data_IF_299004615477
#
_entry.id   IF_299004615477
#
_cell.length_a   1.000
_cell.length_b   1.000
_cell.length_c   1.000
_cell.angle_alpha   90.00
_cell.angle_beta   90.00
_cell.angle_gamma   90.00
#
_symmetry.space_group_name_H-M   'P 1'
#
loop_
_entity.id
_entity.type
_entity.pdbx_description
1 polymer ?
#
# COMPACT_ATOMS: atom_id res chain seq x y z
N UNK A 1 33.70 -7.30 1.38
CA UNK A 1 34.00 -5.64 0.40
C UNK A 1 33.82 -4.53 0.92
N UNK A 2 34.25 -3.55 0.63
CA UNK A 2 34.02 -2.25 1.33
C UNK A 2 33.76 -1.04 0.10
N UNK A 3 33.03 -0.48 -0.05
CA UNK A 3 32.74 0.46 -0.85
C UNK A 3 32.60 0.25 -2.33
N UNK A 4 32.48 -0.93 -2.70
CA UNK A 4 32.04 -1.47 -4.09
C UNK A 4 34.14 -2.05 -4.03
N UNK A 5 34.48 -2.29 -3.35
CA UNK A 5 35.86 -3.02 -3.78
C UNK A 5 36.21 -4.54 -2.62
N UNK A 6 36.94 -5.07 -3.58
CA UNK A 6 36.67 -6.47 -2.78
C UNK A 6 38.14 -6.64 -2.06
N UNK A 7 38.09 -7.43 -1.05
CA UNK A 7 39.29 -7.56 -0.20
C UNK A 7 39.14 -9.18 0.25
N UNK A 8 40.78 -9.41 0.80
CA UNK A 8 40.75 -10.57 1.60
C UNK A 8 40.08 -10.97 2.90
N UNK A 9 39.69 -11.55 4.03
CA UNK A 9 39.68 -11.55 4.88
C UNK A 9 40.19 -10.76 5.86
N UNK A 10 41.90 -11.25 5.91
CA UNK A 10 42.76 -10.29 6.43
C UNK A 10 42.97 -8.60 6.24
N UNK A 11 42.84 -8.49 4.60
CA UNK A 11 42.50 -7.56 4.66
C UNK A 11 41.47 -6.68 5.13
N UNK A 12 40.73 -7.15 5.12
CA UNK A 12 39.10 -6.28 5.36
C UNK A 12 39.33 -5.96 6.86
N UNK A 13 39.92 -6.92 7.60
CA UNK A 13 39.70 -7.27 9.18
C UNK A 13 40.46 -5.62 9.45
N UNK A 14 41.90 -5.89 8.78
CA UNK A 14 43.09 -4.39 8.91
C UNK A 14 41.95 -3.12 8.59
N UNK A 15 41.16 -2.95 7.54
CA UNK A 15 40.80 -1.94 7.13
C UNK A 15 39.65 -1.51 8.07
N UNK A 16 38.41 -2.64 8.49
CA UNK A 16 37.34 -2.21 9.51
C UNK A 16 38.33 -1.56 10.82
N UNK A 17 39.30 -2.51 11.49
CA UNK A 17 39.85 -1.90 12.52
C UNK A 17 40.78 -0.58 12.37
N UNK A 18 41.07 -0.11 11.17
CA UNK A 18 42.28 1.12 11.06
C UNK A 18 40.73 2.61 10.53
N UNK A 19 39.79 1.77 10.55
CA UNK A 19 38.52 2.61 10.09
C UNK A 19 38.05 3.02 11.35
N UNK A 20 37.63 2.14 12.39
CA UNK A 20 37.12 2.61 13.74
C UNK A 20 38.31 3.35 14.62
N UNK A 21 39.37 2.78 14.13
CA UNK A 21 40.55 3.90 15.13
C UNK A 21 40.89 4.93 14.71
N UNK A 22 40.81 5.31 13.72
CA UNK A 22 41.19 7.17 13.03
C UNK A 22 39.73 7.63 12.90
N UNK A 23 38.68 7.61 12.50
CA UNK A 23 37.65 8.13 12.57
C UNK A 23 36.38 8.05 13.51
N UNK A 24 35.60 9.12 13.64
CA UNK A 24 34.49 8.79 14.03
C UNK A 24 33.37 8.63 13.46
N UNK A 25 32.28 8.31 13.96
CA UNK A 25 31.38 7.56 13.02
C UNK A 25 30.54 8.79 12.31
N UNK A 26 30.58 9.80 12.69
CA UNK A 26 29.92 11.05 11.76
C UNK A 26 30.70 11.18 10.41
N UNK A 27 32.52 10.91 11.03
CA UNK A 27 33.38 10.95 9.45
C UNK A 27 33.22 9.90 8.70
N UNK A 28 32.89 8.79 9.08
CA UNK A 28 32.23 7.32 8.70
C UNK A 28 31.32 7.88 7.38
N UNK A 29 30.04 8.34 8.31
CA UNK A 29 29.09 8.44 7.53
C UNK A 29 29.17 9.61 6.65
N UNK A 30 29.67 10.83 6.55
CA UNK A 30 30.29 11.77 5.55
C UNK A 30 30.93 11.04 4.36
N UNK A 31 32.10 10.29 4.40
CA UNK A 31 32.83 9.68 3.78
C UNK A 31 31.98 8.55 3.02
N UNK A 32 30.86 7.92 3.61
CA UNK A 32 29.78 6.90 2.59
C UNK A 32 28.90 7.85 2.33
N UNK A 33 28.19 8.72 2.65
CA UNK A 33 27.14 9.77 1.55
C UNK A 33 27.81 10.59 0.54
N UNK A 34 28.77 10.44 0.54
CA UNK A 34 30.04 11.32 -0.34
C UNK A 34 30.09 10.06 -1.55
N UNK A 35 30.76 8.90 -1.06
CA UNK A 35 31.28 7.84 -1.84
C UNK A 35 29.57 7.59 -2.84
N UNK A 36 28.48 7.39 -1.84
CA UNK A 36 27.34 7.09 -2.53
C UNK A 36 26.93 8.43 -3.81
N UNK A 37 26.98 8.96 -3.64
CA UNK A 37 26.87 10.28 -4.12
C UNK A 37 27.48 10.15 -5.36
N UNK A 38 28.90 9.62 -5.74
CA UNK A 38 29.27 9.21 -6.70
C UNK A 38 29.06 7.77 -7.41
N UNK A 39 28.32 7.66 -6.63
CA UNK A 39 27.84 6.57 -7.36
C UNK A 39 26.39 6.52 -8.66
N UNK A 40 26.55 5.29 -10.18
CA UNK A 40 25.96 5.99 -10.63
C UNK A 40 23.94 5.37 -10.17
N UNK A 41 23.35 6.13 -9.53
CA UNK A 41 21.85 5.76 -9.23
C UNK A 41 20.77 5.44 -10.58
N UNK A 42 20.56 4.42 -10.34
CA UNK A 42 19.31 3.92 -11.46
C UNK A 42 18.33 5.12 -10.88
N UNK A 43 17.70 5.59 -12.02
CA UNK A 43 16.95 6.49 -12.23
C UNK A 43 15.39 5.75 -11.81
N UNK A 44 15.02 4.85 -11.78
CA UNK A 44 13.78 3.77 -11.56
C UNK A 44 14.15 2.29 -11.70
N UNK A 45 13.53 1.57 -10.74
CA UNK A 45 13.86 0.25 -10.12
C UNK A 45 12.49 -0.28 -10.45
N UNK A 46 12.60 -1.33 -11.84
CA UNK A 46 11.53 -1.73 -12.24
C UNK A 46 11.95 -3.20 -12.98
N UNK A 47 10.96 -4.60 -13.03
CA UNK A 47 10.87 -6.26 -13.27
C UNK A 47 9.83 -6.43 -13.71
N UNK A 48 9.73 -6.91 -15.75
CA UNK A 48 8.61 -7.15 -15.68
C UNK A 48 7.40 -6.24 -16.18
N UNK A 49 7.81 -5.03 -16.58
CA UNK A 49 6.45 -3.68 -16.45
C UNK A 49 6.72 -3.53 -17.91
N UNK A 50 4.94 -3.12 -18.14
CA UNK A 50 4.67 -2.72 -19.13
C UNK A 50 3.85 -1.24 -19.37
N UNK A 51 3.91 -0.49 -19.50
CA UNK A 51 3.50 1.10 -19.38
C UNK A 51 3.19 1.69 -18.46
N UNK A 52 3.70 1.43 -17.44
CA UNK A 52 4.34 1.95 -15.99
C UNK A 52 4.77 3.31 -15.60
N UNK A 53 4.02 3.92 -15.02
CA UNK A 53 4.95 5.18 -14.56
C UNK A 53 5.09 5.01 -12.93
N UNK A 54 6.15 4.96 -11.86
CA UNK A 54 6.29 4.62 -10.38
C UNK A 54 7.85 4.43 -10.49
N UNK A 55 8.09 4.09 -9.52
CA UNK A 55 9.53 3.03 -8.87
C UNK A 55 9.70 2.09 -7.97
N UNK A 56 10.27 1.19 -8.18
CA UNK A 56 10.46 -0.44 -7.37
C UNK A 56 9.38 -1.14 -7.95
N UNK A 57 8.93 -1.30 -9.32
CA UNK A 57 7.77 -1.88 -9.53
C UNK A 57 8.23 -3.32 -10.48
N UNK A 58 7.04 -4.58 -9.76
CA UNK A 58 7.51 -5.70 -10.25
C UNK A 58 6.26 -6.61 -10.74
N UNK A 59 6.28 -7.31 -12.04
CA UNK A 59 5.33 -7.57 -12.98
C UNK A 59 4.37 -6.76 -12.56
N UNK A 60 4.28 -5.21 -13.02
CA UNK A 60 3.13 -4.49 -13.31
C UNK A 60 2.78 -4.13 -14.84
N UNK A 61 1.38 -3.72 -14.85
CA UNK A 61 1.46 -3.55 -16.18
C UNK A 61 -0.12 -2.18 -16.10
N UNK A 62 -0.09 -1.35 -16.94
CA UNK A 62 -0.42 0.08 -16.96
C UNK A 62 -1.13 0.54 -15.44
N UNK A 63 0.17 0.72 -15.03
CA UNK A 63 -0.02 1.75 -13.48
C UNK A 63 0.45 2.84 -14.01
N UNK A 64 0.02 3.64 -13.04
CA UNK A 64 0.38 4.91 -12.75
C UNK A 64 0.34 5.46 -11.60
N UNK A 65 1.66 6.04 -11.32
CA UNK A 65 2.03 6.80 -10.00
C UNK A 65 1.96 5.97 -8.58
N UNK A 66 2.52 4.54 -8.99
CA UNK A 66 2.64 3.60 -7.99
C UNK A 66 3.59 3.05 -7.65
N UNK A 67 4.20 3.07 -6.28
CA UNK A 67 5.55 2.74 -5.72
C UNK A 67 5.56 1.70 -4.69
N UNK A 68 6.51 0.56 -5.00
CA UNK A 68 6.90 -0.61 -4.17
C UNK A 68 5.73 -1.42 -4.29
N UNK A 69 5.14 -2.33 -5.72
CA UNK A 69 4.06 -2.63 -5.99
C UNK A 69 4.53 -3.54 -6.66
N UNK A 70 3.30 -4.41 -6.43
CA UNK A 70 4.14 -6.09 -7.36
C UNK A 70 2.74 -6.71 -7.52
N UNK A 71 2.94 -7.50 -8.90
CA UNK A 71 1.46 -7.92 -9.53
C UNK A 71 0.22 -6.87 -9.85
N UNK A 72 0.29 -5.89 -10.19
CA UNK A 72 -0.48 -4.75 -10.54
C UNK A 72 -0.83 -4.88 -12.22
N UNK A 73 -2.13 -4.99 -12.09
CA UNK A 73 -2.64 -4.18 -13.49
C UNK A 73 -4.03 -3.15 -13.31
N UNK A 74 -3.65 -2.04 -14.59
CA UNK A 74 -4.47 -1.25 -14.64
C UNK A 74 -4.82 -0.16 -13.26
N UNK A 75 -3.73 0.23 -12.41
CA UNK A 75 -3.84 0.41 -10.86
C UNK A 75 -3.21 2.00 -11.38
N UNK A 76 -3.58 2.95 -10.20
CA UNK A 76 -3.06 4.30 -9.89
C UNK A 76 -2.75 4.52 -8.39
N UNK A 77 -1.95 5.45 -8.04
CA UNK A 77 -1.57 6.07 -6.65
C UNK A 77 -1.41 4.99 -5.61
N UNK A 78 -0.85 3.78 -6.19
CA UNK A 78 -0.55 2.95 -5.22
C UNK A 78 0.85 2.45 -4.63
N UNK A 79 0.82 2.60 -3.16
CA UNK A 79 1.98 2.44 -2.58
C UNK A 79 1.77 0.98 -1.95
N UNK A 80 2.98 0.88 -1.89
CA UNK A 80 3.41 -0.89 -0.77
C UNK A 80 2.29 -1.83 -1.60
N UNK A 81 1.67 -1.98 -2.44
CA UNK A 81 0.97 -3.48 -2.88
C UNK A 81 1.46 -4.33 -3.49
N UNK A 82 1.64 -5.36 -2.48
CA UNK A 82 2.11 -6.72 -2.51
C UNK A 82 1.08 -7.98 -2.94
N UNK A 83 0.73 -8.31 -3.82
CA UNK A 83 -0.26 -9.82 -3.93
C UNK A 83 0.58 -11.00 -3.66
N UNK A 84 0.19 -11.89 -2.70
CA UNK A 84 1.12 -13.48 -2.26
C UNK A 84 0.66 -13.79 -3.67
N UNK A 85 -0.52 -14.05 -4.45
CA UNK A 85 -1.14 -15.30 -5.35
C UNK A 85 -1.92 -13.88 -6.42
N UNK A 86 -1.04 -14.32 -7.46
CA UNK A 86 -1.81 -13.76 -9.37
C UNK A 86 -2.39 -12.38 -9.33
N UNK A 87 -2.35 -11.43 -9.36
CA UNK A 87 -2.64 -10.19 -10.30
C UNK A 87 -3.64 -9.50 -9.33
N UNK A 88 -3.17 -8.28 -8.77
CA UNK A 88 -4.58 -7.30 -8.52
C UNK A 88 -4.35 -6.31 -9.66
N UNK A 89 -6.18 -6.02 -9.99
CA UNK A 89 -6.00 -4.68 -11.20
C UNK A 89 -6.83 -3.90 -10.24
N UNK A 90 -6.96 -2.82 -10.92
CA UNK A 90 -8.27 -1.44 -10.86
C UNK A 90 -8.34 -0.58 -9.36
N UNK A 91 -6.93 -0.70 -8.93
CA UNK A 91 -6.86 -0.31 -7.13
C UNK A 91 -6.30 1.51 -7.49
N UNK A 92 -6.91 1.86 -6.97
CA UNK A 92 -7.30 3.82 -6.72
C UNK A 92 -6.80 3.91 -5.34
N UNK A 93 -6.05 4.95 -5.13
CA UNK A 93 -5.32 5.84 -3.80
C UNK A 93 -4.93 4.85 -2.63
N UNK A 94 -4.71 3.70 -2.90
CA UNK A 94 -4.05 2.90 -2.24
C UNK A 94 -3.19 3.34 -1.65
N UNK A 95 -2.64 3.18 -0.11
CA UNK A 95 -1.47 3.51 0.69
C UNK A 95 -1.37 2.45 1.92
N UNK A 96 -0.36 1.59 1.77
CA UNK A 96 -0.05 0.20 2.38
C UNK A 96 -0.65 -0.70 2.53
N UNK A 97 -0.42 -1.88 2.16
CA UNK A 97 -0.43 -3.59 2.85
C UNK A 97 -1.72 -3.92 2.14
N UNK A 98 -2.03 -3.92 0.86
CA UNK A 98 -3.47 -4.80 0.17
C UNK A 98 -2.66 -5.94 -0.08
N UNK A 99 -3.68 -6.57 -0.27
CA UNK A 99 -3.37 -8.17 -1.03
C UNK A 99 -4.11 -8.39 -2.21
N UNK A 100 -5.54 -8.42 -1.98
CA UNK A 100 -6.32 -8.61 -3.11
C UNK A 100 -7.43 -7.35 -3.58
N UNK A 101 -6.92 -6.32 -2.80
CA UNK A 101 -7.90 -5.28 -3.28
C UNK A 101 -8.38 -4.69 -4.28
N UNK A 102 -9.35 -4.13 -4.81
CA UNK A 102 -9.71 -3.75 -6.12
C UNK A 102 -10.57 -2.41 -5.38
N UNK A 103 -10.50 -1.34 -6.69
CA UNK A 103 -11.23 -0.49 -6.55
C UNK A 103 -10.95 0.23 -4.71
N UNK A 104 -9.81 0.19 -4.21
CA UNK A 104 -10.21 1.31 -3.12
C UNK A 104 -9.67 2.49 -3.51
N UNK A 105 -10.38 3.51 -2.59
CA UNK A 105 -10.16 4.52 -2.81
C UNK A 105 -9.79 5.58 -1.01
N UNK A 106 -8.44 5.62 -0.74
CA UNK A 106 -7.37 5.96 0.36
C UNK A 106 -7.98 5.09 1.15
N UNK A 107 -6.53 3.97 1.90
CA UNK A 107 -6.94 3.07 3.05
C UNK A 107 -5.65 2.92 3.69
N UNK A 108 -5.84 2.29 4.73
CA UNK A 108 -5.06 2.08 5.57
C UNK A 108 -4.73 0.71 5.75
N UNK A 109 -4.09 -0.12 5.78
CA UNK A 109 -3.79 -1.72 6.31
C UNK A 109 -5.14 -2.64 5.46
N UNK A 110 -5.36 -3.05 4.51
CA UNK A 110 -5.89 -3.87 4.36
C UNK A 110 -5.81 -5.39 4.62
N UNK A 111 -6.45 -6.26 4.10
CA UNK A 111 -5.44 -7.75 4.30
C UNK A 111 -6.37 -8.44 3.68
N UNK A 112 -6.05 -9.45 2.86
CA UNK A 112 -6.90 -11.03 2.04
C UNK A 112 -7.53 -10.13 0.95
N UNK A 113 -8.58 -11.06 0.64
CA UNK A 113 -9.23 -10.02 -0.24
C UNK A 113 -10.61 -8.88 -0.61
N UNK A 114 -9.56 -8.10 -0.79
CA UNK A 114 -10.96 -7.21 -0.52
C UNK A 114 -11.70 -6.28 -1.64
N UNK A 115 -12.58 -5.99 -1.84
CA UNK A 115 -13.36 -5.59 -2.85
C UNK A 115 -13.46 -3.96 -2.71
N UNK A 116 -14.30 -2.77 -3.30
CA UNK A 116 -14.65 -1.63 -3.20
C UNK A 116 -14.69 -1.07 -2.09
N UNK A 117 -13.47 -1.20 -1.41
CA UNK A 117 -13.17 -0.53 0.09
C UNK A 117 -13.01 1.04 -0.38
N UNK A 118 -13.80 2.08 0.47
CA UNK A 118 -13.97 3.22 0.13
C UNK A 118 -13.62 3.75 1.52
N UNK A 119 -12.61 4.61 1.90
CA UNK A 119 -12.17 5.25 2.80
C UNK A 119 -11.44 4.62 4.10
N UNK A 120 -11.69 3.18 4.13
CA UNK A 120 -11.29 2.12 4.96
C UNK A 120 -9.89 2.34 5.65
N UNK A 121 -10.04 2.01 6.76
CA UNK A 121 -9.37 1.77 7.75
C UNK A 121 -9.43 0.65 8.68
N UNK A 122 -7.65 -0.52 7.95
CA UNK A 122 -8.34 -1.62 9.07
C UNK A 122 -9.28 -3.08 8.34
N UNK A 123 -9.23 -2.77 6.86
CA UNK A 123 -10.89 -3.65 6.59
C UNK A 123 -10.00 -5.16 6.49
N UNK A 124 -9.31 -5.59 7.21
CA UNK A 124 -9.31 -7.26 7.21
C UNK A 124 -10.39 -8.46 6.43
N UNK A 125 -10.05 -9.02 5.90
CA UNK A 125 -11.01 -10.14 5.37
C UNK A 125 -12.78 -9.24 5.20
N UNK A 126 -12.48 -8.51 4.78
CA UNK A 126 -13.85 -7.48 4.77
C UNK A 126 -14.35 -6.84 3.23
N UNK A 127 -15.47 -6.98 2.50
CA UNK A 127 -15.94 -6.02 1.29
C UNK A 127 -17.06 -5.69 1.34
N UNK A 128 -17.08 -4.79 0.61
CA UNK A 128 -17.71 -3.54 0.50
C UNK A 128 -18.26 -2.82 1.69
N UNK A 129 -18.03 -2.15 1.99
CA UNK A 129 -17.09 -1.59 3.30
C UNK A 129 -16.50 0.10 3.47
N UNK A 130 -18.25 0.48 3.42
CA UNK A 130 -18.23 1.94 3.20
C UNK A 130 -18.17 3.13 4.20
N UNK A 131 -16.99 3.93 4.30
CA UNK A 131 -17.11 5.08 5.43
C UNK A 131 -16.74 4.46 6.45
N UNK A 132 -16.53 3.22 6.94
CA UNK A 132 -16.37 2.75 8.02
C UNK A 132 -14.82 2.48 8.83
N UNK A 133 -14.41 2.15 9.97
CA UNK A 133 -13.41 2.21 10.35
C UNK A 133 -12.94 1.47 11.81
N UNK A 134 -11.82 0.24 11.27
CA UNK A 134 -11.98 -0.91 12.07
C UNK A 134 -13.05 -2.45 11.87
N UNK A 135 -13.89 -2.15 10.72
CA UNK A 135 -14.53 -3.51 10.28
C UNK A 135 -13.98 -4.38 10.06
N UNK A 136 -13.96 -5.65 10.30
CA UNK A 136 -12.75 -6.58 10.03
C UNK A 136 -13.53 -8.01 10.14
N UNK A 137 -12.78 -8.82 9.76
CA UNK A 137 -13.43 -10.49 10.02
C UNK A 137 -14.66 -10.70 9.19
N UNK A 138 -14.80 -10.66 8.23
CA UNK A 138 -15.83 -10.89 7.26
C UNK A 138 -17.07 -9.70 7.37
N UNK A 139 -16.74 -8.72 7.53
CA UNK A 139 -17.55 -7.71 7.93
C UNK A 139 -18.03 -7.42 6.60
N UNK A 140 -19.56 -7.25 5.75
CA UNK A 140 -20.22 -7.07 4.46
C UNK A 140 -21.10 -5.94 4.22
N UNK A 141 -20.93 -5.20 3.69
CA UNK A 141 -22.36 -4.09 3.19
C UNK A 141 -22.05 -3.28 4.37
N UNK A 142 -21.33 -2.63 5.03
CA UNK A 142 -21.38 -1.54 6.00
C UNK A 142 -21.10 -0.56 5.42
N UNK A 143 -21.72 0.30 5.97
CA UNK A 143 -21.82 1.95 5.63
C UNK A 143 -21.52 2.49 6.96
N UNK A 144 -20.67 3.64 7.35
CA UNK A 144 -20.62 4.44 8.41
C UNK A 144 -20.02 3.50 10.03
N UNK A 145 -19.88 2.62 9.89
CA UNK A 145 -19.53 2.05 10.89
C UNK A 145 -18.45 2.01 11.46
N UNK A 146 -17.91 1.13 12.52
CA UNK A 146 -17.04 1.70 13.78
C UNK A 146 -17.10 0.18 14.11
N UNK A 147 -15.78 -0.05 14.36
CA UNK A 147 -15.55 -1.13 15.37
C UNK A 147 -16.25 -2.80 15.15
N UNK A 148 -16.29 -3.06 14.05
CA UNK A 148 -17.79 -4.38 13.81
C UNK A 148 -16.56 -5.72 13.67
N UNK A 149 -17.67 -6.79 13.62
CA UNK A 149 -16.66 -8.05 12.94
C UNK A 149 -17.99 -8.77 13.00
N UNK A 150 -17.82 -9.85 11.84
CA UNK A 150 -18.69 -10.67 11.24
C UNK A 150 -20.11 -9.81 10.78
N UNK A 151 -20.18 -8.28 10.54
CA UNK A 151 -21.58 -7.95 10.32
C UNK A 151 -21.43 -7.78 9.08
N UNK A 152 -23.19 -7.64 8.74
CA UNK A 152 -23.87 -7.63 7.14
C UNK A 152 -24.54 -6.43 7.47
N UNK A 153 -25.15 -6.13 6.37
CA UNK A 153 -26.30 -4.99 5.86
C UNK A 153 -25.63 -4.00 7.23
N UNK A 154 -24.63 -3.37 7.98
CA UNK A 154 -24.80 -2.43 8.54
C UNK A 154 -25.22 -0.95 8.56
N UNK A 155 -25.65 -0.01 9.30
CA UNK A 155 -25.68 1.32 8.49
C UNK A 155 -25.16 1.92 9.92
N UNK A 156 -24.15 2.84 10.61
CA UNK A 156 -23.98 3.65 11.77
C UNK A 156 -24.18 2.56 12.77
N UNK A 157 -23.49 0.98 12.61
CA UNK A 157 -23.55 -0.15 13.70
C UNK A 157 -24.60 -0.44 13.81
N UNK A 158 -25.75 -0.06 13.29
CA UNK A 158 -27.12 -0.96 13.62
C UNK A 158 -27.41 -2.09 12.86
N UNK A 159 -27.93 -3.00 12.28
CA UNK A 159 -28.21 -3.77 11.22
C UNK A 159 -29.28 -3.96 10.90
N UNK A 160 -29.68 -4.00 9.82
CA UNK A 160 -30.77 -3.92 8.78
C UNK A 160 -30.91 -4.68 7.99
N UNK A 161 -31.89 -5.34 7.36
CA UNK A 161 -32.40 -6.35 6.73
C UNK A 161 -31.41 -5.68 5.22
N UNK A 162 -31.46 -7.06 3.78
CA UNK A 162 -30.45 -6.75 2.96
C UNK A 162 -31.47 -5.90 2.05
N UNK A 163 -32.60 -5.74 2.43
CA UNK A 163 -33.65 -5.16 1.26
C UNK A 163 -33.66 -3.47 1.77
N UNK A 164 -33.66 -3.14 3.38
CA UNK A 164 -33.50 -2.13 3.73
C UNK A 164 -32.24 -1.24 3.45
N UNK A 165 -30.80 -2.10 3.78
CA UNK A 165 -29.80 -1.62 3.58
C UNK A 165 -29.40 -1.17 1.78
N UNK A 166 -30.21 -1.82 0.96
CA UNK A 166 -29.79 -1.53 -0.39
C UNK A 166 -31.11 -0.35 -0.79
N UNK A 167 -31.97 -0.01 -0.38
CA UNK A 167 -32.88 1.04 -0.31
C UNK A 167 -32.34 2.16 0.61
N UNK A 168 -31.82 2.22 1.32
CA UNK A 168 -31.20 3.55 2.34
C UNK A 168 -29.89 3.80 1.82
N UNK A 169 -28.96 3.27 1.35
CA UNK A 169 -27.15 3.53 1.34
C UNK A 169 -27.37 4.12 -0.07
N UNK A 170 -27.99 3.77 -1.23
CA UNK A 170 -28.16 4.79 -1.99
C UNK A 170 -28.74 6.13 -1.93
N UNK A 171 -30.16 6.65 -1.27
CA UNK A 171 -30.54 7.63 -0.69
C UNK A 171 -29.80 8.44 0.36
N UNK A 172 -28.74 7.90 0.95
CA UNK A 172 -27.61 8.72 1.84
C UNK A 172 -26.89 8.96 0.99
N UNK A 173 -26.07 8.25 0.06
CA UNK A 173 -24.89 8.59 -0.94
C UNK A 173 -25.47 9.51 -1.45
N UNK A 174 -26.61 9.85 -2.62
CA UNK A 174 -27.35 10.76 -3.30
C UNK A 174 -27.75 11.96 -1.99
N UNK A 175 -27.65 11.88 -0.77
CA UNK A 175 -28.02 13.10 0.03
C UNK A 175 -26.57 13.41 0.28
N UNK A 176 -25.70 12.80 0.79
CA UNK A 176 -24.14 13.53 0.62
C UNK A 176 -23.78 14.37 -0.68
N UNK A 177 -23.73 14.07 -1.56
CA UNK A 177 -23.48 14.31 -3.02
C UNK A 177 -24.64 15.96 -2.98
N UNK A 178 -25.69 15.78 -3.03
CA UNK A 178 -26.12 17.43 -2.62
C UNK A 178 -26.08 18.17 -1.84
N UNK A 179 -25.24 17.81 -0.48
CA UNK A 179 -24.68 18.66 0.56
C UNK A 179 -23.00 19.07 -0.07
N UNK A 180 -22.82 18.59 -0.63
CA UNK A 180 -21.28 18.83 -1.30
C UNK A 180 -19.84 17.75 -1.02
N UNK A 181 -20.28 16.59 -0.12
CA UNK A 181 -19.49 15.76 -0.04
C UNK A 181 -19.09 14.65 -1.21
N UNK A 182 -17.57 14.64 -1.09
CA UNK A 182 -17.10 13.65 -2.79
C UNK A 182 -17.70 12.03 -1.96
N UNK A 183 -18.81 11.58 -2.17
CA UNK A 183 -18.42 10.27 -2.26
C UNK A 183 -17.41 9.34 -3.18
#
# INVERSE_FOLDING_TARGET
>A
CFLNKEYSPEEWKKLVDDIFKNFSLEQILDKFITFREQQPHKFMEERNTENCIGNYLMNCRDCEACFDCEYLEKSKYCFDLKKGDGVSYENYDLSAFGMGVNNCYQGVSFGYNNNHVLFGVDVWNSFDVYYSILCVNNCKNCFGCVGLKKAEYCILNKQFSKEEYEELVPKIIEHMRKDGARP
#
